data_IF_780531436697
#
_entry.id   IF_780531436697
#
_cell.length_a   1.000
_cell.length_b   1.000
_cell.length_c   1.000
_cell.angle_alpha   90.00
_cell.angle_beta   90.00
_cell.angle_gamma   90.00
#
_symmetry.space_group_name_H-M   'P 1'
#
loop_
_entity.id
_entity.type
_entity.pdbx_description
1 polymer ?
#
# COMPACT_ATOMS: atom_id res chain seq x y z
N UNK A 1 -4.29 7.29 17.07
CA UNK A 1 -3.21 7.51 16.28
C UNK A 1 -3.22 8.55 15.90
N UNK A 2 -2.09 9.77 15.71
CA UNK A 2 -1.85 10.85 15.06
C UNK A 2 -1.64 10.44 13.87
N UNK A 3 -1.81 11.81 13.14
CA UNK A 3 -2.00 11.76 11.06
C UNK A 3 -0.84 12.76 10.60
N UNK A 4 -0.55 12.60 9.64
CA UNK A 4 0.26 13.31 8.75
C UNK A 4 0.09 13.07 7.62
N UNK A 5 -0.05 14.29 6.87
CA UNK A 5 0.43 14.15 5.44
C UNK A 5 1.78 14.60 4.64
N UNK A 6 2.64 13.40 4.30
CA UNK A 6 3.07 13.98 3.71
C UNK A 6 3.92 14.20 1.81
N UNK A 7 4.68 14.86 1.31
CA UNK A 7 4.38 15.27 -0.21
C UNK A 7 6.08 14.52 -0.35
N UNK A 8 6.63 13.67 -0.30
CA UNK A 8 8.32 12.82 -0.45
C UNK A 8 7.78 11.90 -1.55
N UNK A 9 9.05 11.07 -2.29
CA UNK A 9 9.19 9.89 -3.44
C UNK A 9 8.74 9.19 -2.46
N UNK A 10 8.11 8.08 -2.69
CA UNK A 10 7.98 6.86 -1.53
C UNK A 10 8.83 6.15 -1.25
N UNK A 11 9.89 5.63 -2.21
CA UNK A 11 11.22 5.33 -1.92
C UNK A 11 12.40 5.85 -0.60
N UNK A 12 12.05 6.89 -0.27
CA UNK A 12 12.80 7.97 0.47
C UNK A 12 12.07 8.31 1.80
N UNK A 13 10.48 7.72 1.69
CA UNK A 13 9.95 7.77 3.19
C UNK A 13 10.72 7.03 4.59
N UNK A 14 11.35 7.27 5.06
CA UNK A 14 12.05 6.67 6.39
C UNK A 14 10.64 6.49 7.40
N UNK A 15 10.04 5.21 7.43
CA UNK A 15 8.81 4.45 8.34
C UNK A 15 9.51 3.30 8.97
N UNK A 16 8.78 2.62 9.76
CA UNK A 16 8.60 1.12 10.05
C UNK A 16 8.49 0.26 9.08
N UNK A 17 7.33 0.95 8.37
CA UNK A 17 6.45 -0.03 7.39
C UNK A 17 5.68 1.17 6.24
N UNK A 18 5.68 0.68 5.32
CA UNK A 18 4.80 1.98 4.18
C UNK A 18 3.97 0.36 3.72
N UNK A 19 2.47 0.93 3.51
CA UNK A 19 1.50 0.34 3.25
C UNK A 19 1.22 0.62 1.57
N UNK A 20 1.46 -0.06 0.84
CA UNK A 20 1.10 -0.02 -0.58
C UNK A 20 0.12 -0.56 -1.32
N UNK A 21 -1.01 0.09 -2.12
CA UNK A 21 -1.87 -0.89 -2.38
C UNK A 21 -2.23 -1.30 -3.51
N UNK A 22 -2.78 -2.81 -4.24
CA UNK A 22 -2.70 -3.45 -5.07
C UNK A 22 -4.17 -3.73 -4.98
N UNK A 23 -4.38 -3.98 -6.67
CA UNK A 23 -5.31 -4.73 -7.36
C UNK A 23 -5.46 -5.94 -8.16
N UNK A 24 -6.06 -6.75 -7.59
CA UNK A 24 -6.18 -8.04 -8.60
C UNK A 24 -5.56 -7.98 -10.02
N UNK A 25 -5.37 -9.12 -10.00
CA UNK A 25 -4.75 -9.01 -11.83
C UNK A 25 -3.69 -8.51 -11.88
N UNK A 26 -3.21 -8.26 -11.14
CA UNK A 26 -1.57 -7.62 -11.18
C UNK A 26 -1.81 -6.52 -11.66
N UNK A 27 -2.59 -5.47 -11.11
CA UNK A 27 -3.11 -3.92 -11.32
C UNK A 27 -2.39 -3.24 -10.27
N UNK A 28 -1.38 -2.26 -10.45
CA UNK A 28 -0.86 -1.51 -9.17
C UNK A 28 -1.14 -0.33 -10.06
N UNK A 29 -2.05 0.56 -8.73
CA UNK A 29 -2.36 2.28 -8.67
C UNK A 29 -0.97 2.83 -9.11
N UNK A 30 -1.13 3.91 -10.06
CA UNK A 30 0.26 4.54 -10.24
C UNK A 30 0.96 5.18 -9.14
N UNK A 31 1.16 5.58 -8.01
CA UNK A 31 1.84 5.42 -6.84
C UNK A 31 2.84 4.06 -6.78
N UNK A 32 2.09 2.99 -6.53
CA UNK A 32 2.56 2.08 -6.64
C UNK A 32 3.48 1.50 -7.58
N UNK A 33 2.97 1.38 -8.74
CA UNK A 33 3.61 1.41 -9.96
C UNK A 33 5.34 2.47 -10.24
N UNK A 34 5.18 3.53 -9.62
CA UNK A 34 6.40 4.21 -9.56
C UNK A 34 6.96 4.15 -8.36
N UNK A 35 6.55 3.68 -7.24
CA UNK A 35 7.02 2.80 -5.89
C UNK A 35 7.89 1.47 -6.42
N UNK A 36 7.26 0.64 -7.10
CA UNK A 36 7.90 -1.01 -7.50
C UNK A 36 9.25 -0.61 -8.65
N UNK A 37 9.24 0.40 -9.66
CA UNK A 37 10.20 0.97 -10.04
C UNK A 37 11.37 1.26 -9.70
N UNK A 38 10.74 1.97 -8.53
CA UNK A 38 12.03 2.31 -7.40
C UNK A 38 13.12 1.28 -6.39
N UNK A 39 12.17 0.04 -6.38
CA UNK A 39 12.74 -0.86 -5.81
C UNK A 39 12.97 -1.76 -6.85
N UNK A 40 13.06 -1.88 -8.08
CA UNK A 40 13.76 -3.13 -9.03
C UNK A 40 12.22 -4.17 -9.35
N UNK A 41 11.43 -3.56 -9.12
CA UNK A 41 10.40 -4.60 -9.82
C UNK A 41 9.81 -5.75 -9.35
N UNK A 42 10.20 -5.57 -7.60
CA UNK A 42 10.09 -6.61 -6.32
C UNK A 42 8.19 -6.83 -6.19
N UNK A 43 7.95 -6.10 -5.84
CA UNK A 43 6.20 -6.12 -6.17
C UNK A 43 5.31 -6.88 -7.56
N UNK A 44 5.82 -6.55 -8.47
CA UNK A 44 5.76 -7.46 -9.52
C UNK A 44 6.23 -8.73 -9.75
N UNK A 45 7.28 -8.90 -9.18
CA UNK A 45 7.52 -10.55 -8.58
C UNK A 45 6.47 -11.20 -7.89
N UNK A 46 6.81 -11.02 -6.51
CA UNK A 46 5.76 -11.06 -5.87
C UNK A 46 3.94 -11.87 -6.88
N UNK A 47 3.71 -11.15 -7.34
CA UNK A 47 2.39 -11.32 -8.09
C UNK A 47 2.73 -12.42 -9.19
N UNK A 48 3.80 -11.77 -9.86
CA UNK A 48 4.20 -13.05 -11.30
C UNK A 48 4.21 -14.27 -10.57
N UNK A 49 4.58 -14.11 -9.31
CA UNK A 49 4.45 -16.07 -8.19
C UNK A 49 3.39 -16.20 -7.78
N UNK A 50 2.23 -15.32 -7.83
CA UNK A 50 0.94 -15.62 -7.15
C UNK A 50 0.91 -16.05 -6.07
N UNK A 51 1.76 -15.71 -5.23
CA UNK A 51 1.97 -15.75 -3.92
C UNK A 51 1.09 -14.49 -3.05
N UNK A 52 0.52 -13.81 -3.47
CA UNK A 52 -0.42 -12.76 -3.67
C UNK A 52 -1.17 -12.34 -4.81
N UNK A 53 -2.46 -12.29 -4.54
CA UNK A 53 -3.92 -12.43 -5.48
C UNK A 53 -4.43 -11.20 -4.82
N UNK A 54 -4.00 -10.10 -4.52
CA UNK A 54 -4.60 -8.88 -3.64
C UNK A 54 -6.19 -9.11 -3.67
N UNK A 55 -6.69 -10.32 -3.13
CA UNK A 55 -8.13 -10.05 -2.78
C UNK A 55 -8.11 -8.59 -1.30
N UNK A 56 -9.90 -8.55 -1.50
CA UNK A 56 -9.99 -7.26 -0.87
C UNK A 56 -9.13 -7.31 0.81
N UNK A 57 -8.84 -6.46 1.27
CA UNK A 57 -8.11 -6.66 2.58
C UNK A 57 -7.34 -7.80 3.23
N UNK A 58 -6.50 -8.58 1.69
CA UNK A 58 -5.47 -9.35 1.87
C UNK A 58 -4.46 -8.59 2.42
N UNK A 59 -3.09 -8.90 3.02
CA UNK A 59 -2.02 -8.59 3.27
C UNK A 59 -0.82 -9.31 2.86
N UNK A 60 0.06 -8.73 2.73
CA UNK A 60 1.00 -9.32 2.73
C UNK A 60 2.38 -8.37 3.03
N UNK A 61 3.78 -8.66 4.17
CA UNK A 61 4.36 -8.24 4.43
C UNK A 61 5.99 -8.82 3.69
N UNK A 62 6.82 -7.74 2.87
CA UNK A 62 7.97 -7.66 2.60
C UNK A 62 8.87 -7.26 3.29
N UNK A 63 9.87 -7.77 4.01
CA UNK A 63 11.17 -7.20 4.91
C UNK A 63 12.35 -7.17 3.73
N UNK A 64 13.01 -5.79 4.13
CA UNK A 64 14.49 -5.29 3.52
C UNK A 64 14.34 -5.53 1.79
N UNK A 65 13.19 -4.32 1.68
CA UNK A 65 13.38 -4.23 0.52
C UNK A 65 14.27 -3.15 -0.34
N UNK A 66 14.95 -3.48 -0.69
CA UNK A 66 15.95 -3.51 -2.00
C UNK A 66 15.67 -1.52 -2.71
N UNK A 67 16.14 -0.57 -2.56
CA UNK A 67 16.13 0.39 -2.97
C UNK A 67 14.88 1.46 -2.34
N UNK A 68 14.47 1.53 -1.07
CA UNK A 68 13.53 1.54 -0.39
C UNK A 68 14.41 2.44 1.16
N UNK A 69 13.98 3.07 1.86
CA UNK A 69 14.18 3.92 2.86
C UNK A 69 13.47 3.35 3.82
N UNK A 70 12.09 2.42 3.52
CA UNK A 70 11.25 1.87 4.71
C UNK A 70 11.57 0.30 4.85
N UNK A 71 11.84 0.15 6.01
CA UNK A 71 12.03 -1.20 6.90
C UNK A 71 11.88 -1.94 6.62
N UNK A 72 9.77 -1.87 6.49
CA UNK A 72 9.34 -2.93 5.67
C UNK A 72 8.16 -2.15 4.95
N UNK A 73 7.69 -3.45 3.55
CA UNK A 73 6.87 -2.83 2.60
C UNK A 73 5.62 -3.87 2.90
N UNK A 74 4.37 -3.39 3.14
CA UNK A 74 3.04 -4.20 3.21
C UNK A 74 2.21 -4.05 2.09
N UNK A 75 2.27 -5.25 1.20
CA UNK A 75 1.34 -5.03 0.15
C UNK A 75 -0.22 -5.24 0.82
N UNK A 76 -1.07 -4.28 0.56
CA UNK A 76 -2.21 -4.02 0.62
C UNK A 76 -3.64 -4.96 -0.71
N UNK A 77 -4.04 -5.52 -0.22
CA UNK A 77 -5.11 -6.25 -1.21
C UNK A 77 -6.43 -5.28 -1.31
N UNK A 78 -6.84 -4.83 -2.53
CA UNK A 78 -7.99 -3.64 -2.75
C UNK A 78 -9.12 -4.46 -3.25
N UNK A 79 -8.61 -5.91 -3.97
CA UNK A 79 -9.55 -6.46 -4.93
C UNK A 79 -9.59 -6.14 -5.88
N UNK A 80 -10.62 -6.30 -7.13
CA UNK A 80 -10.89 -5.64 -8.19
C UNK A 80 -11.30 -4.46 -8.48
N UNK A 81 -10.26 -4.00 -9.08
CA UNK A 81 -10.04 -2.03 -9.57
C UNK A 81 -11.70 -1.41 -10.04
N UNK A 82 -12.50 -2.04 -10.34
CA UNK A 82 -13.77 -1.85 -10.64
C UNK A 82 -14.46 -1.68 -9.56
N UNK A 83 -14.70 -2.39 -9.04
CA UNK A 83 -15.51 -2.70 -7.25
C UNK A 83 -14.81 -1.38 -6.51
N UNK A 84 -13.39 -1.00 -6.46
CA UNK A 84 -12.67 -0.25 -5.97
C UNK A 84 -13.68 1.10 -5.05
N UNK A 85 -13.75 1.10 -3.87
CA UNK A 85 -14.58 2.39 -3.68
C UNK A 85 -13.82 2.63 -2.38
N UNK A 86 -14.16 4.15 -1.55
CA UNK A 86 -13.46 4.56 -0.20
C UNK A 86 -13.87 3.75 0.80
N UNK A 87 -15.33 3.27 1.20
CA UNK A 87 -15.40 2.43 1.86
C UNK A 87 -14.65 0.59 2.23
N UNK A 88 -14.28 0.31 0.66
CA UNK A 88 -13.30 -1.24 1.10
C UNK A 88 -12.15 -0.94 0.97
N UNK A 89 -11.80 0.77 0.76
CA UNK A 89 -10.16 0.97 1.01
C UNK A 89 -10.29 0.99 2.95
N UNK A 90 -11.22 1.74 3.20
CA UNK A 90 -10.80 1.79 4.76
C UNK A 90 -10.71 0.34 5.93
N UNK A 91 -11.54 -0.13 4.86
CA UNK A 91 -11.92 -1.89 5.46
C UNK A 91 -10.37 -2.83 5.32
N UNK A 92 -10.16 -2.56 4.21
CA UNK A 92 -8.70 -3.03 3.84
C UNK A 92 -7.38 -2.60 4.44
N UNK A 93 -7.78 -1.15 5.20
CA UNK A 93 -6.83 -0.31 6.18
C UNK A 93 -6.87 -0.73 7.39
N UNK A 94 -8.12 -1.22 7.68
CA UNK A 94 -8.31 -1.31 9.03
C UNK A 94 -7.60 -2.96 9.29
N UNK A 95 -7.48 -3.98 8.29
CA UNK A 95 -6.91 -5.45 8.55
C UNK A 95 -5.51 -4.84 8.35
N UNK A 96 -5.13 -4.41 7.01
CA UNK A 96 -3.45 -3.96 7.50
C UNK A 96 -2.66 -3.57 8.91
N UNK A 97 -3.90 -2.31 9.35
CA UNK A 97 -3.50 -2.32 10.55
C UNK A 97 -3.35 -3.05 11.88
N UNK A 98 -4.41 -3.92 11.52
CA UNK A 98 -4.68 -4.47 13.10
C UNK A 98 -3.27 -5.58 12.85
N UNK A 99 -2.77 -6.22 11.15
CA UNK A 99 -1.87 -6.81 11.66
C UNK A 99 -0.38 -5.85 12.25
N UNK A 100 -0.21 -4.56 11.46
CA UNK A 100 0.36 -4.14 12.13
C UNK A 100 0.98 -3.60 13.27
N UNK A 101 -0.16 -3.66 13.93
CA UNK A 101 -0.42 -3.70 15.52
C UNK A 101 0.18 -5.00 16.29
N UNK A 102 -0.03 -6.33 15.92
CA UNK A 102 0.00 -7.71 15.83
C UNK A 102 2.06 -7.63 15.91
N UNK A 103 2.31 -6.96 14.68
CA UNK A 103 3.90 -6.55 14.25
C UNK A 103 4.58 -5.78 15.45
N UNK A 104 3.62 -5.02 16.22
CA UNK A 104 4.48 -4.10 17.24
C UNK A 104 5.14 -2.76 16.22
N UNK A 105 5.01 -2.50 15.01
CA UNK A 105 4.78 -1.44 14.40
C UNK A 105 4.44 0.02 14.88
N UNK A 106 4.87 0.85 15.62
CA UNK A 106 4.94 1.97 16.05
C UNK A 106 4.59 3.20 15.44
N UNK A 107 5.31 3.10 13.86
CA UNK A 107 4.79 3.93 12.84
C UNK A 107 4.83 3.45 11.04
N UNK A 108 3.90 4.01 10.80
CA UNK A 108 3.84 3.65 8.88
C UNK A 108 3.24 4.62 8.23
N UNK A 109 3.86 4.27 7.13
CA UNK A 109 3.12 5.82 5.90
C UNK A 109 2.26 4.40 5.05
N UNK A 110 0.88 5.31 4.50
CA UNK A 110 -0.08 4.45 3.45
C UNK A 110 0.52 5.26 2.34
N UNK A 111 0.71 5.01 1.05
CA UNK A 111 0.89 5.62 -0.39
C UNK A 111 -0.85 4.94 -0.86
N UNK A 112 -1.60 6.29 -0.89
CA UNK A 112 -3.35 6.47 -1.44
C UNK A 112 -2.77 5.53 -2.75
N UNK A 113 -3.93 4.91 -3.14
CA UNK A 113 -4.08 4.32 -4.51
C UNK A 113 -5.29 5.57 -5.42
N UNK A 114 -4.63 6.62 -5.17
CA UNK A 114 -5.26 7.36 -5.98
C UNK A 114 -4.84 7.67 -7.16
N UNK A 115 -5.69 8.14 -8.51
CA UNK A 115 -5.38 8.25 -9.54
C UNK A 115 -4.98 9.99 -9.72
N UNK A 116 -3.79 9.87 -10.31
CA UNK A 116 -3.25 11.48 -10.82
C UNK A 116 -4.37 12.77 -11.02
N UNK A 117 -5.62 12.53 -11.08
CA UNK A 117 -6.26 13.16 -11.50
C UNK A 117 -7.52 12.84 -10.24
N UNK A 118 -7.47 12.51 -9.92
CA UNK A 118 -8.55 11.82 -8.64
C UNK A 118 -8.68 13.11 -7.37
N UNK A 119 -10.37 13.34 -7.63
CA UNK A 119 -10.92 14.06 -6.41
C UNK A 119 -11.15 12.94 -5.37
N UNK A 120 -11.14 11.89 -5.24
CA UNK A 120 -11.31 11.08 -4.50
C UNK A 120 -9.82 10.76 -3.05
N UNK A 121 -8.71 11.52 -3.88
CA UNK A 121 -7.88 11.54 -2.50
C UNK A 121 -8.41 12.10 -1.17
N UNK A 122 -9.04 13.50 -1.47
CA UNK A 122 -9.84 13.67 -0.05
C UNK A 122 -10.56 12.61 0.74
N UNK A 123 -11.33 11.75 0.06
CA UNK A 123 -12.36 10.79 0.90
C UNK A 123 -11.56 9.46 1.54
N UNK A 124 -10.52 9.29 0.46
CA UNK A 124 -9.64 8.09 1.30
C UNK A 124 -8.71 8.80 2.23
N UNK A 125 -8.22 9.85 2.83
CA UNK A 125 -7.83 10.39 3.49
C UNK A 125 -8.62 10.43 4.92
N UNK A 126 -9.96 10.75 3.96
CA UNK A 126 -11.04 10.96 5.42
C UNK A 126 -11.20 9.93 6.38
N UNK A 127 -11.18 8.50 5.35
CA UNK A 127 -11.71 7.32 5.86
C UNK A 127 -10.54 6.70 6.22
N UNK A 128 -9.19 6.97 6.25
CA UNK A 128 -8.29 6.29 6.85
C UNK A 128 -8.20 6.71 8.30
#
# INVERSE_FOLDING_TARGET
MNYSCKTEPSASIKTACLIVGVFQHNRLPPLTGQFDEAIGGQIKRVLQRKDFTAEAGQTQLLYDPEGCSASRVMLLGLGDEKSFNVRQFGNALVTGLQQLNGAHVGECAVLLPNKAEDSDTYRLVREA
#
